data_IF_339603103487
#
_entry.id   IF_339603103487
#
_cell.length_a   1.000
_cell.length_b   1.000
_cell.length_c   1.000
_cell.angle_alpha   90.00
_cell.angle_beta   90.00
_cell.angle_gamma   90.00
#
_symmetry.space_group_name_H-M   'P 1'
#
loop_
_entity.id
_entity.type
_entity.pdbx_description
1 polymer ?
#
# COMPACT_ATOMS: atom_id res chain seq x y z
N UNK A 1 18.34 -13.64 15.96
CA UNK A 1 16.84 -13.49 16.11
C UNK A 1 16.46 -13.20 14.81
N UNK A 2 15.46 -14.81 14.06
CA UNK A 2 15.02 -14.42 12.69
C UNK A 2 14.11 -13.39 12.36
N UNK A 3 14.37 -12.49 11.87
CA UNK A 3 13.45 -11.40 11.14
C UNK A 3 12.60 -11.62 10.05
N UNK A 4 12.38 -12.80 9.68
CA UNK A 4 12.53 -13.31 8.26
C UNK A 4 10.71 -13.45 8.48
N UNK A 5 9.62 -14.11 9.54
CA UNK A 5 8.92 -14.68 9.72
C UNK A 5 7.99 -13.35 9.65
N UNK A 6 8.46 -12.42 10.03
CA UNK A 6 7.58 -11.11 10.97
C UNK A 6 7.33 -9.90 9.81
N UNK A 7 7.54 -10.78 8.29
CA UNK A 7 7.48 -9.48 7.00
C UNK A 7 5.80 -10.09 6.07
N UNK A 8 5.09 -10.73 6.90
CA UNK A 8 3.81 -11.13 6.57
C UNK A 8 2.35 -10.54 7.04
N UNK A 9 1.84 -9.78 5.99
CA UNK A 9 0.32 -9.18 6.34
C UNK A 9 -0.91 -9.87 5.72
N UNK A 10 -2.13 -9.25 6.38
CA UNK A 10 -3.31 -9.17 5.98
C UNK A 10 -3.48 -8.04 4.77
N UNK A 11 -3.88 -8.00 3.83
CA UNK A 11 -4.13 -6.84 2.98
C UNK A 11 -5.22 -6.54 3.48
N UNK A 12 -6.34 -5.19 2.98
CA UNK A 12 -7.55 -4.62 3.22
C UNK A 12 -7.95 -5.22 1.43
N UNK A 13 -9.40 -5.28 1.48
CA UNK A 13 -10.12 -5.13 0.68
C UNK A 13 -11.23 -4.10 0.57
N UNK A 14 -11.58 -3.50 -0.76
CA UNK A 14 -12.35 -2.32 -0.82
C UNK A 14 -12.80 -2.92 -2.35
N UNK A 15 -14.47 -2.83 -1.71
CA UNK A 15 -15.32 -3.38 -3.20
C UNK A 15 -15.05 -5.08 -3.81
N UNK A 16 -14.13 -5.67 -2.54
CA UNK A 16 -14.13 -7.48 -2.94
C UNK A 16 -12.83 -7.34 -3.62
N UNK A 17 -12.10 -5.83 -4.49
CA UNK A 17 -10.41 -6.32 -4.60
C UNK A 17 -9.72 -5.80 -3.35
N UNK A 18 -8.77 -6.79 -3.55
CA UNK A 18 -7.82 -7.42 -2.37
C UNK A 18 -6.60 -5.77 -2.97
N UNK A 19 -5.81 -5.25 -2.17
CA UNK A 19 -5.46 -4.01 -2.05
C UNK A 19 -3.93 -4.13 -1.63
N UNK A 20 -3.00 -4.38 -2.30
CA UNK A 20 -1.53 -4.62 -2.16
C UNK A 20 -0.97 -3.02 -2.52
N UNK A 21 -0.83 -2.69 -1.16
CA UNK A 21 0.25 -1.30 -1.10
C UNK A 21 1.89 -1.03 -0.43
N UNK A 22 2.92 -0.91 -1.28
CA UNK A 22 4.41 -1.45 -0.64
C UNK A 22 4.03 -3.19 -0.13
N UNK A 23 3.33 -4.43 -0.86
CA UNK A 23 2.96 -5.14 -0.55
C UNK A 23 3.36 -6.46 -1.75
N UNK A 24 3.34 -7.20 -1.71
CA UNK A 24 3.40 -8.36 -2.95
C UNK A 24 2.16 -9.39 -2.62
N UNK A 25 1.62 -10.28 -2.90
CA UNK A 25 0.46 -11.12 -2.60
C UNK A 25 1.94 -12.56 -3.09
N UNK A 26 1.16 -13.07 -1.85
CA UNK A 26 1.93 -14.18 -1.61
C UNK A 26 2.04 -15.39 -2.58
N UNK A 27 0.28 -15.15 -3.50
CA UNK A 27 -0.80 -15.45 -4.59
C UNK A 27 0.01 -15.34 -6.06
N UNK A 28 0.31 -16.90 -6.97
CA UNK A 28 0.84 -16.45 -8.43
C UNK A 28 -0.60 -15.88 -8.71
N UNK A 29 -0.23 -14.56 -9.60
CA UNK A 29 -1.04 -13.49 -9.87
C UNK A 29 -0.43 -13.55 -11.85
N UNK A 30 -1.16 -12.72 -12.48
CA UNK A 30 -0.73 -12.15 -13.63
C UNK A 30 -1.66 -10.63 -13.75
N UNK A 31 -0.57 -9.79 -14.41
CA UNK A 31 -1.13 -8.16 -14.69
C UNK A 31 -1.87 -8.43 -15.56
N UNK A 32 -3.25 -7.82 -15.22
CA UNK A 32 -4.32 -7.17 -16.22
C UNK A 32 -4.06 -6.10 -17.44
N UNK A 33 -3.12 -6.97 -18.44
CA UNK A 33 -2.93 -6.28 -19.72
C UNK A 33 -3.63 -6.58 -20.88
N UNK A 34 -4.65 -5.98 -21.17
CA UNK A 34 -5.72 -6.27 -22.34
C UNK A 34 -4.86 -5.54 -23.60
N UNK A 35 -4.48 -6.25 -24.13
CA UNK A 35 -3.97 -6.02 -25.65
C UNK A 35 -4.44 -6.87 -26.30
N UNK A 36 -5.47 -7.39 -26.73
CA UNK A 36 -6.63 -7.91 -27.56
C UNK A 36 -7.52 -7.19 -28.49
N UNK A 37 -8.39 -6.79 -27.77
CA UNK A 37 -9.88 -6.12 -27.82
C UNK A 37 -10.09 -4.60 -28.17
N UNK A 38 -8.71 -3.72 -27.97
CA UNK A 38 -8.90 -2.71 -27.65
C UNK A 38 -9.23 -1.70 -26.24
N UNK A 39 -9.55 -2.75 -25.41
CA UNK A 39 -9.42 -1.76 -24.04
C UNK A 39 -8.16 -2.08 -22.89
N UNK A 40 -7.59 -1.15 -23.09
CA UNK A 40 -6.18 -0.94 -22.05
C UNK A 40 -6.89 -0.71 -20.72
N UNK A 41 -6.46 -1.72 -19.60
CA UNK A 41 -6.85 -1.82 -18.89
C UNK A 41 -5.68 -1.18 -17.90
N UNK A 42 -5.08 -0.26 -18.26
CA UNK A 42 -3.72 0.63 -17.83
C UNK A 42 -4.13 0.83 -16.13
N UNK A 43 -2.78 0.80 -15.95
CA UNK A 43 -2.16 1.32 -14.39
C UNK A 43 -2.29 3.03 -14.64
N UNK A 44 -3.54 3.45 -13.30
CA UNK A 44 -3.33 4.89 -13.66
C UNK A 44 -2.33 5.11 -12.14
N UNK A 45 -1.73 6.66 -13.29
CA UNK A 45 -0.73 7.07 -12.42
C UNK A 45 -1.73 8.12 -11.21
N UNK A 46 -1.77 8.04 -9.90
CA UNK A 46 -2.36 9.04 -8.53
C UNK A 46 -1.79 9.61 -8.45
N UNK A 47 -1.81 10.57 -9.76
CA UNK A 47 -1.46 12.34 -10.20
C UNK A 47 -3.10 13.10 -9.12
N UNK A 48 -2.18 13.88 -8.68
CA UNK A 48 -3.40 14.92 -8.64
C UNK A 48 -4.58 14.93 -8.01
N UNK A 49 -4.06 15.21 -6.48
CA UNK A 49 -5.23 15.53 -5.64
C UNK A 49 -4.93 16.10 -4.49
N UNK A 50 -4.34 17.56 -4.56
CA UNK A 50 -3.60 17.86 -3.14
C UNK A 50 -4.75 17.66 -1.90
N UNK A 51 -4.11 16.76 -0.44
CA UNK A 51 -4.85 17.09 0.34
C UNK A 51 -5.16 15.70 0.77
N UNK A 52 -5.38 14.93 -0.12
CA UNK A 52 -5.86 13.37 -0.15
C UNK A 52 -5.27 12.05 0.44
N UNK A 53 -5.93 11.63 1.68
CA UNK A 53 -5.23 10.43 1.84
C UNK A 53 -4.79 9.13 0.90
N UNK A 54 -3.83 8.39 1.30
CA UNK A 54 -3.95 7.23 0.80
C UNK A 54 -4.71 6.15 0.37
N UNK A 55 -5.47 6.05 1.33
CA UNK A 55 -7.13 5.26 1.34
C UNK A 55 -8.13 6.01 0.05
N UNK A 56 -7.94 7.43 0.40
CA UNK A 56 -9.36 8.06 -0.37
C UNK A 56 -8.72 7.83 -2.17
N UNK A 57 -7.32 7.81 -2.60
CA UNK A 57 -7.19 7.74 -3.54
C UNK A 57 -6.81 6.50 -3.96
N UNK A 58 -7.00 5.15 -3.71
CA UNK A 58 -6.78 4.03 -4.01
C UNK A 58 -8.24 3.48 -4.20
N UNK A 59 -9.19 3.83 -3.51
CA UNK A 59 -10.99 4.02 -3.27
C UNK A 59 -11.15 4.63 -5.19
N UNK A 60 -10.95 5.78 -5.08
CA UNK A 60 -11.23 6.34 -6.20
C UNK A 60 -10.77 5.81 -7.52
N UNK A 61 -9.19 5.35 -7.34
CA UNK A 61 -8.72 4.07 -8.97
C UNK A 61 -9.60 3.13 -8.50
N UNK A 62 -9.91 2.13 -7.53
CA UNK A 62 -10.71 0.80 -7.81
C UNK A 62 -11.97 1.01 -8.27
N UNK A 63 -12.06 2.27 -7.46
CA UNK A 63 -14.32 2.20 -8.43
C UNK A 63 -14.10 2.77 -9.60
N UNK A 64 -12.96 3.16 -10.58
CA UNK A 64 -13.22 3.84 -11.77
C UNK A 64 -12.75 2.40 -12.53
N UNK A 65 -11.57 1.54 -12.13
CA UNK A 65 -11.27 0.54 -12.39
C UNK A 65 -12.24 -0.54 -12.66
N UNK A 66 -13.12 -0.86 -11.49
CA UNK A 66 -14.48 -1.46 -11.42
C UNK A 66 -15.30 -1.35 -12.51
N UNK A 67 -15.55 0.43 -12.87
CA UNK A 67 -16.38 0.83 -13.91
C UNK A 67 -15.77 0.42 -15.23
N UNK A 68 -14.74 0.47 -15.97
CA UNK A 68 -13.84 0.30 -16.75
C UNK A 68 -14.00 -1.15 -17.37
N UNK A 69 -13.81 -2.00 -15.96
CA UNK A 69 -13.66 -3.66 -16.22
C UNK A 69 -14.79 -4.23 -16.49
N UNK A 70 -16.26 -3.43 -16.13
CA UNK A 70 -17.46 -3.60 -16.30
C UNK A 70 -18.16 -3.45 -17.73
N UNK A 71 -17.56 -2.25 -18.33
CA UNK A 71 -17.78 -2.09 -19.36
C UNK A 71 -16.95 -3.19 -20.69
N UNK A 72 -15.69 -3.27 -19.62
CA UNK A 72 -14.90 -4.08 -21.01
C UNK A 72 -15.10 -5.32 -20.84
N UNK A 73 -15.45 -6.34 -19.82
CA UNK A 73 -15.77 -7.33 -19.86
C UNK A 73 -14.50 -8.37 -19.19
N UNK A 74 -13.59 -7.41 -18.63
CA UNK A 74 -12.64 -7.77 -18.13
C UNK A 74 -12.48 -7.90 -16.46
N UNK A 75 -11.75 -9.04 -16.18
CA UNK A 75 -11.94 -9.38 -14.77
C UNK A 75 -10.57 -9.32 -13.99
N UNK A 76 -10.49 -8.62 -12.80
CA UNK A 76 -9.36 -8.70 -11.71
C UNK A 76 -9.66 -8.69 -10.45
N UNK A 77 -9.01 -9.47 -9.88
CA UNK A 77 -9.23 -9.91 -8.60
C UNK A 77 -8.66 -9.04 -7.38
N UNK A 78 -7.11 -8.15 -7.54
CA UNK A 78 -6.84 -7.31 -6.83
C UNK A 78 -5.87 -5.63 -7.71
N UNK A 79 -5.14 -5.36 -6.82
CA UNK A 79 -4.69 -4.28 -7.55
C UNK A 79 -2.98 -3.76 -6.55
N UNK A 80 -2.28 -3.67 -7.08
CA UNK A 80 -0.85 -3.72 -6.39
C UNK A 80 -0.22 -2.04 -6.83
N UNK A 81 0.37 -1.44 -5.89
CA UNK A 81 0.93 -0.57 -6.10
C UNK A 81 2.74 -0.70 -5.89
N UNK A 82 3.58 -1.04 -6.73
CA UNK A 82 5.13 -0.92 -6.53
C UNK A 82 5.48 -0.03 -7.11
N UNK A 83 6.68 0.07 -6.94
CA UNK A 83 7.76 1.22 -7.60
C UNK A 83 7.16 2.70 -7.67
N UNK A 84 5.90 3.64 -6.90
CA UNK A 84 6.43 4.84 -6.55
C UNK A 84 5.10 5.85 -7.72
N UNK A 85 4.74 4.87 -8.84
CA UNK A 85 4.06 5.54 -9.72
C UNK A 85 2.84 4.66 -10.37
N UNK A 86 2.61 3.52 -9.99
CA UNK A 86 1.90 3.07 -11.08
C UNK A 86 0.91 1.82 -9.95
N UNK A 87 -0.67 1.91 -10.23
CA UNK A 87 -1.01 0.90 -9.87
C UNK A 87 -1.77 -0.13 -10.70
N UNK A 88 -1.35 -1.28 -10.43
CA UNK A 88 -1.57 -2.67 -11.70
C UNK A 88 -2.76 -3.13 -10.85
N UNK A 89 -3.50 -3.41 -12.33
CA UNK A 89 -4.43 -4.63 -11.84
C UNK A 89 -3.60 -6.15 -12.04
N UNK A 90 -4.36 -6.82 -10.87
CA UNK A 90 -3.64 -8.86 -11.13
C UNK A 90 -4.71 -9.39 -10.98
N UNK A 91 -4.97 -10.28 -11.75
CA UNK A 91 -5.42 -11.76 -11.53
C UNK A 91 -4.48 -12.84 -11.08
N UNK A 92 -5.42 -13.46 -10.03
CA UNK A 92 -4.60 -14.66 -9.22
C UNK A 92 -4.80 -15.37 -10.21
N UNK A 93 -3.68 -16.53 -10.71
CA UNK A 93 -3.64 -17.59 -11.46
C UNK A 93 -4.01 -18.66 -10.65
N UNK A 94 -4.22 -19.12 -9.28
CA UNK A 94 -3.69 -20.17 -8.61
C UNK A 94 -5.00 -20.17 -7.82
N UNK A 95 -5.82 -21.28 -6.75
CA UNK A 95 -6.57 -21.29 -6.02
C UNK A 95 -6.46 -20.57 -4.69
N UNK A 96 -7.40 -19.65 -4.62
CA UNK A 96 -7.56 -19.18 -3.21
C UNK A 96 -7.83 -20.15 -1.93
N UNK A 97 -6.73 -20.48 -0.98
CA UNK A 97 -7.13 -20.76 0.36
C UNK A 97 -7.18 -19.52 1.52
N UNK A 98 -7.84 -20.22 3.04
CA UNK A 98 -8.07 -19.33 3.89
C UNK A 98 -6.55 -18.78 4.39
N UNK A 99 -4.82 -19.52 3.72
CA UNK A 99 -3.37 -19.34 4.31
C UNK A 99 -2.98 -17.90 3.05
N UNK A 100 -3.52 -18.22 2.01
CA UNK A 100 -3.30 -17.34 0.80
C UNK A 100 -4.23 -15.66 0.61
N UNK A 101 -5.12 -16.20 0.85
CA UNK A 101 -6.46 -14.95 0.41
C UNK A 101 -5.90 -13.64 1.21
N UNK A 102 -5.85 -12.84 0.32
CA UNK A 102 -5.10 -11.44 1.06
C UNK A 102 -3.80 -11.15 2.16
N UNK A 103 -3.03 -12.81 1.64
CA UNK A 103 -1.99 -12.35 2.26
C UNK A 103 -0.76 -11.90 1.39
N UNK A 104 -0.21 -11.17 2.20
CA UNK A 104 1.32 -10.10 0.99
C UNK A 104 2.67 -10.17 1.88
N UNK A 105 3.83 -10.22 1.02
CA UNK A 105 4.88 -9.93 1.71
C UNK A 105 5.28 -8.29 1.48
N UNK A 106 5.44 -7.72 2.91
CA UNK A 106 5.81 -6.32 2.82
C UNK A 106 7.05 -5.70 2.43
N UNK A 107 6.89 -5.03 1.71
CA UNK A 107 7.96 -4.11 1.38
C UNK A 107 8.86 -3.18 2.12
N UNK A 108 9.84 -2.44 2.10
CA UNK A 108 10.46 -1.97 2.84
C UNK A 108 10.55 -0.61 2.61
N UNK A 109 10.81 0.90 2.89
CA UNK A 109 10.95 1.82 2.65
C UNK A 109 12.61 2.58 3.85
N UNK A 110 13.69 2.39 3.01
CA UNK A 110 14.59 2.93 3.77
C UNK A 110 14.92 1.76 4.75
N UNK A 111 14.66 0.69 4.45
CA UNK A 111 15.36 -0.76 5.32
C UNK A 111 13.78 -0.46 6.74
N UNK A 112 12.88 -0.14 6.34
CA UNK A 112 11.90 -0.13 7.41
C UNK A 112 10.87 -0.60 6.95
N UNK A 113 9.79 -1.75 7.51
CA UNK A 113 9.00 -2.05 7.07
C UNK A 113 7.44 -1.18 6.77
N UNK A 114 7.11 -0.84 6.12
CA UNK A 114 5.73 -0.61 5.99
C UNK A 114 4.52 -1.14 5.85
N UNK A 115 3.15 -1.44 6.62
CA UNK A 115 1.95 -1.84 6.43
C UNK A 115 1.14 -0.79 6.26
N UNK A 116 0.72 -0.67 4.56
CA UNK A 116 -0.16 0.04 4.50
C UNK A 116 -1.09 -0.57 3.46
N UNK A 117 -2.88 0.17 3.75
CA UNK A 117 -4.19 -0.52 3.93
C UNK A 117 -3.65 -2.01 4.21
N UNK A 118 -3.10 -2.60 4.78
CA UNK A 118 -2.81 -3.94 6.00
C UNK A 118 -1.94 -3.73 6.85
N UNK A 119 -2.42 -4.95 7.41
CA UNK A 119 -1.91 -5.26 8.99
C UNK A 119 -1.04 -6.72 9.19
N UNK A 120 0.16 -6.50 9.97
CA UNK A 120 0.61 -7.59 10.40
C UNK A 120 0.01 -8.62 11.20
N UNK A 121 0.42 -9.95 10.18
CA UNK A 121 -0.11 -11.27 11.05
C UNK A 121 0.11 -11.39 12.15
N UNK A 122 1.14 -11.03 12.98
CA UNK A 122 1.30 -11.19 14.51
C UNK A 122 0.64 -9.69 15.13
N UNK A 123 -0.25 -10.10 15.52
CA UNK A 123 -1.30 -8.72 16.54
C UNK A 123 -0.96 -8.95 17.79
N UNK A 124 0.44 -9.35 18.18
CA UNK A 124 0.94 -9.40 18.87
C UNK A 124 2.04 -7.93 19.08
N UNK A 125 1.64 -6.78 19.09
CA UNK A 125 2.48 -5.46 19.38
C UNK A 125 2.01 -4.40 20.25
N UNK A 126 3.15 -3.23 21.01
CA UNK A 126 2.76 -2.43 21.31
C UNK A 126 2.90 -0.62 20.51
N UNK A 127 2.09 0.28 20.27
CA UNK A 127 2.90 1.18 20.08
C UNK A 127 3.85 1.93 20.33
N UNK A 128 4.97 1.78 19.97
CA UNK A 128 6.12 2.25 20.47
C UNK A 128 6.24 3.88 20.18
N UNK A 129 5.32 4.75 18.85
CA UNK A 129 5.30 6.04 18.55
C UNK A 129 4.06 5.96 17.87
N UNK A 130 3.65 7.66 18.00
CA UNK A 130 2.40 7.89 17.28
C UNK A 130 3.36 9.26 16.15
N UNK A 131 3.39 8.44 14.58
CA UNK A 131 3.98 9.25 13.62
C UNK A 131 2.86 10.40 12.80
N UNK A 132 2.25 11.46 13.26
CA UNK A 132 1.77 12.54 13.01
C UNK A 132 0.78 13.60 13.76
N UNK A 133 1.49 14.28 14.40
CA UNK A 133 0.39 15.45 14.59
C UNK A 133 -0.07 15.62 13.13
N UNK A 134 -1.51 14.55 13.21
CA UNK A 134 -2.04 15.13 11.70
C UNK A 134 -1.42 15.80 10.35
N UNK A 135 -1.15 15.10 9.96
CA UNK A 135 -0.06 15.83 8.49
C UNK A 135 -0.50 16.84 7.92
N UNK A 136 -0.74 17.71 8.51
CA UNK A 136 -0.93 19.48 7.61
C UNK A 136 -0.51 19.25 6.59
N UNK A 137 -0.98 18.73 5.20
CA UNK A 137 -0.66 19.23 4.08
C UNK A 137 -0.45 20.16 3.47
N UNK A 138 -0.16 21.10 4.94
CA UNK A 138 0.44 22.64 4.37
C UNK A 138 1.17 22.07 2.70
N UNK A 139 1.33 22.42 1.97
CA UNK A 139 1.40 22.88 0.78
C UNK A 139 2.48 24.70 1.66
N UNK A 140 3.53 24.25 1.54
CA UNK A 140 4.09 25.04 2.37
C UNK A 140 5.16 25.28 1.43
N UNK A 141 4.53 26.32 0.05
CA UNK A 141 5.50 27.27 -0.11
C UNK A 141 6.73 27.32 -0.47
N UNK A 142 6.79 26.58 -1.77
CA UNK A 142 7.96 26.82 -2.73
C UNK A 142 6.91 26.30 -3.79
N UNK A 143 7.31 27.68 -5.07
CA UNK A 143 6.29 28.01 -6.08
C UNK A 143 6.56 26.58 -7.08
N UNK A 144 4.91 26.13 -6.94
CA UNK A 144 4.58 25.18 -8.16
C UNK A 144 5.54 23.84 -8.23
N UNK A 145 4.44 22.91 -8.14
CA UNK A 145 4.84 22.09 -9.10
C UNK A 145 5.06 20.69 -8.55
N UNK A 146 4.54 20.07 -7.33
CA UNK A 146 5.26 18.74 -6.44
C UNK A 146 3.71 17.78 -6.39
N UNK A 147 4.23 17.32 -7.19
CA UNK A 147 2.88 15.72 -7.40
C UNK A 147 3.33 14.86 -6.10
N UNK A 148 3.92 14.98 -5.09
CA UNK A 148 4.51 14.47 -4.03
C UNK A 148 3.81 12.72 -4.21
N UNK A 149 4.33 11.12 -4.52
CA UNK A 149 3.77 9.94 -4.43
C UNK A 149 3.96 9.39 -3.20
N UNK A 150 3.34 8.79 -3.29
CA UNK A 150 2.81 7.93 -1.77
C UNK A 150 4.00 7.39 -1.21
N UNK A 151 5.34 7.05 -1.72
CA UNK A 151 6.37 7.15 -1.41
C UNK A 151 7.34 8.05 -0.63
N UNK A 152 6.98 9.17 -1.11
CA UNK A 152 8.11 10.41 -0.61
C UNK A 152 7.38 10.46 0.78
N UNK A 153 5.88 10.63 1.16
CA UNK A 153 5.28 10.78 2.46
C UNK A 153 5.97 9.90 3.28
N UNK A 154 6.16 8.78 3.03
CA UNK A 154 6.33 7.28 3.32
C UNK A 154 7.94 7.57 3.84
N UNK A 155 8.64 7.61 2.89
CA UNK A 155 9.97 8.12 3.12
C UNK A 155 10.08 9.14 4.31
N UNK A 156 9.21 10.22 4.53
CA UNK A 156 9.44 11.06 5.75
C UNK A 156 9.72 10.35 7.07
N UNK A 157 8.31 9.72 7.02
CA UNK A 157 8.05 8.78 8.13
C UNK A 157 9.12 7.74 8.26
N UNK A 158 9.73 7.54 7.02
CA UNK A 158 10.76 6.14 7.47
C UNK A 158 12.19 7.02 8.58
N UNK A 159 12.52 8.18 7.68
CA UNK A 159 13.31 9.32 8.43
C UNK A 159 13.10 9.44 9.43
N UNK A 160 12.05 9.61 10.10
CA UNK A 160 11.78 10.05 11.28
C UNK A 160 11.94 8.76 12.19
N UNK A 161 11.79 7.75 11.88
CA UNK A 161 12.31 6.42 12.62
C UNK A 161 13.16 5.79 12.40
N UNK A 162 14.18 5.97 11.75
CA UNK A 162 15.39 5.41 11.27
C UNK A 162 15.79 4.79 12.54
N UNK A 163 16.80 6.28 13.12
CA UNK A 163 17.26 5.79 14.46
C UNK A 163 16.77 5.05 15.51
N UNK A 164 15.55 5.12 15.55
CA UNK A 164 14.59 4.24 16.37
C UNK A 164 14.38 2.79 16.16
N UNK A 165 14.21 2.67 14.84
CA UNK A 165 14.32 1.25 14.13
C UNK A 165 15.59 0.45 13.99
N UNK A 166 16.89 0.96 13.39
CA UNK A 166 18.51 0.86 13.90
C UNK A 166 18.89 0.76 15.64
N UNK A 167 18.20 0.92 16.43
CA UNK A 167 18.22 0.83 17.69
C UNK A 167 17.36 -0.05 18.01
N UNK A 168 16.49 -1.12 17.45
CA UNK A 168 15.67 -1.79 17.92
C UNK A 168 14.22 -1.29 18.82
N UNK A 169 14.01 -0.19 18.79
CA UNK A 169 13.09 0.31 19.66
C UNK A 169 11.78 -0.11 18.91
N UNK A 170 11.84 -0.75 17.56
CA UNK A 170 10.64 -0.20 16.71
C UNK A 170 11.13 -1.31 15.91
N UNK A 171 9.54 -1.83 15.19
CA UNK A 171 10.23 -2.97 14.17
C UNK A 171 9.45 -2.65 13.03
N UNK A 172 8.43 -1.47 13.03
CA UNK A 172 7.66 -1.91 11.30
C UNK A 172 6.87 -0.29 11.67
N UNK A 173 6.38 0.31 11.05
CA UNK A 173 5.60 1.13 10.67
C UNK A 173 4.18 1.07 9.96
N UNK A 174 2.83 1.31 10.55
CA UNK A 174 1.67 0.90 10.27
C UNK A 174 1.03 2.38 10.03
N UNK A 175 0.40 2.33 8.82
CA UNK A 175 -0.16 3.11 8.29
C UNK A 175 -1.33 3.24 8.08
N UNK A 176 -2.25 3.39 9.05
CA UNK A 176 -3.61 3.17 9.21
C UNK A 176 -4.42 4.68 7.85
N UNK A 177 -6.01 3.97 8.00
CA UNK A 177 -6.92 4.87 7.41
C UNK A 177 -7.09 6.23 7.75
N UNK A 178 -6.27 6.82 7.64
CA UNK A 178 -6.37 8.34 8.03
C UNK A 178 -4.79 8.72 7.56
N UNK A 179 -4.37 10.52 7.50
CA UNK A 179 -3.31 10.80 7.74
C UNK A 179 -2.05 10.66 9.18
N UNK A 180 -2.33 9.17 9.51
CA UNK A 180 -1.76 9.19 10.71
C UNK A 180 -0.78 7.39 10.53
N UNK A 181 0.22 7.61 10.91
CA UNK A 181 0.90 6.64 10.92
C UNK A 181 1.34 5.94 12.64
N UNK A 182 1.69 4.98 12.79
CA UNK A 182 2.13 4.55 14.15
C UNK A 182 3.32 3.43 13.90
N UNK A 183 4.67 3.70 14.81
CA UNK A 183 5.25 2.93 14.92
C UNK A 183 5.03 1.72 15.80
N UNK A 184 5.24 0.57 15.37
CA UNK A 184 4.95 -0.53 16.21
C UNK A 184 6.47 -1.07 16.67
N UNK A 185 6.19 -1.90 17.76
CA UNK A 185 7.16 -2.52 18.71
C UNK A 185 6.79 -4.29 18.82
N UNK A 186 6.69 -5.53 18.25
CA UNK A 186 6.60 -6.36 18.29
C UNK A 186 6.59 -7.15 19.98
N UNK A 187 5.84 -7.82 20.43
CA UNK A 187 5.76 -8.69 21.58
C UNK A 187 6.51 -10.20 21.64
#
# INVERSE_FOLDING_TARGET
MNSMAQKKAKVHSINGVEVYILAEPVREYETVNTAKNGVKILSGFTGGLINESISTKVSKFIKRLLEDAHESGVEFDAIMYTSGKTMTAIKFTDVSTPETKGIATIHRVDGVPFYVMSEPLNTDYRVADKLGKGIKWKSLVTGGLLNNSIEEDLLKFAKQVDGKYKRGKIDAVVYSNGKKAIAIKFE
#
